data_IF_185841734392
#
_entry.id   IF_185841734392
#
_cell.length_a   1.000
_cell.length_b   1.000
_cell.length_c   1.000
_cell.angle_alpha   90.00
_cell.angle_beta   90.00
_cell.angle_gamma   90.00
#
_symmetry.space_group_name_H-M   'P 1'
#
loop_
_entity.id
_entity.type
_entity.pdbx_description
1 polymer ?
#
# COMPACT_ATOMS: atom_id res chain seq x y z
N UNK A 1 18.58 15.44 -10.18
CA UNK A 1 19.09 14.72 -9.24
C UNK A 1 17.34 13.55 -8.80
N UNK A 2 18.32 11.99 -8.75
CA UNK A 2 16.62 11.54 -8.26
C UNK A 2 16.62 11.41 -6.67
N UNK A 3 15.57 11.37 -6.73
CA UNK A 3 15.02 11.40 -5.03
C UNK A 3 15.13 10.07 -4.26
N UNK A 4 15.26 8.54 -5.19
CA UNK A 4 15.87 7.46 -4.49
C UNK A 4 17.38 7.15 -5.24
N UNK A 5 18.26 6.62 -4.50
CA UNK A 5 19.43 6.34 -5.31
C UNK A 5 19.36 5.25 -5.21
N UNK A 6 19.08 4.21 -6.30
CA UNK A 6 18.71 2.54 -6.71
C UNK A 6 20.16 2.00 -6.14
N UNK A 7 21.43 2.81 -6.23
CA UNK A 7 22.88 1.81 -5.94
C UNK A 7 22.61 2.03 -4.27
N UNK A 8 22.14 2.83 -3.87
CA UNK A 8 22.08 2.63 -2.64
C UNK A 8 21.05 1.87 -1.48
N UNK A 9 20.54 0.92 -2.21
CA UNK A 9 19.21 0.37 -2.29
C UNK A 9 19.64 -1.27 -1.74
N UNK A 10 19.15 -1.93 -0.70
CA UNK A 10 19.52 -3.28 -0.92
C UNK A 10 18.64 -4.53 -1.94
N UNK A 11 18.45 -5.48 -2.11
CA UNK A 11 17.79 -6.58 -2.93
C UNK A 11 15.85 -5.58 -2.05
N UNK A 12 15.92 -6.18 -1.23
CA UNK A 12 14.71 -6.07 -0.43
C UNK A 12 14.47 -4.68 -0.47
N UNK A 13 15.05 -3.63 -0.23
CA UNK A 13 14.88 -1.78 -0.39
C UNK A 13 14.29 -2.05 -1.76
N UNK A 14 14.94 -2.62 -2.72
CA UNK A 14 14.35 -2.22 -4.30
C UNK A 14 12.84 -2.81 -3.90
N UNK A 15 12.60 -3.74 -3.94
CA UNK A 15 11.41 -4.73 -3.84
C UNK A 15 10.38 -3.62 -3.02
N UNK A 16 10.65 -3.14 -2.59
CA UNK A 16 9.61 -2.68 -1.36
C UNK A 16 9.44 -0.63 -2.18
N UNK A 17 10.03 -0.37 -2.73
CA UNK A 17 10.22 1.24 -3.60
C UNK A 17 9.68 0.52 -5.08
N UNK A 18 9.66 -0.78 -5.64
CA UNK A 18 8.91 -1.25 -7.19
C UNK A 18 7.61 -1.59 -6.50
N UNK A 19 7.29 -2.02 -5.08
CA UNK A 19 6.04 -2.22 -4.92
C UNK A 19 5.50 -0.86 -5.33
N UNK A 20 5.35 -0.12 -4.01
CA UNK A 20 5.22 1.34 -4.01
C UNK A 20 4.84 2.17 -5.47
N UNK A 21 5.91 1.63 -6.28
CA UNK A 21 5.70 1.96 -7.94
C UNK A 21 4.50 1.41 -7.91
N UNK A 22 4.28 0.39 -8.38
CA UNK A 22 3.57 -0.88 -9.01
C UNK A 22 1.74 -0.20 -8.13
N UNK A 23 1.98 0.20 -6.84
CA UNK A 23 0.85 0.77 -6.26
C UNK A 23 0.42 2.09 -6.05
N UNK A 24 1.25 2.86 -6.97
CA UNK A 24 1.01 4.47 -7.46
C UNK A 24 0.50 4.15 -9.35
N UNK A 25 0.85 2.99 -10.13
CA UNK A 25 0.27 2.99 -10.69
C UNK A 25 -0.95 2.28 -11.12
N UNK A 26 -1.07 0.94 -9.78
CA UNK A 26 -2.56 0.56 -10.14
C UNK A 26 -3.81 1.46 -9.20
N UNK A 27 -3.60 3.32 -8.95
CA UNK A 27 -4.48 4.21 -8.93
C UNK A 27 -4.67 4.37 -10.06
N UNK A 28 -4.03 4.47 -11.00
CA UNK A 28 -4.89 4.60 -12.13
C UNK A 28 -5.28 3.55 -13.48
N UNK A 29 -5.67 2.51 -12.48
CA UNK A 29 -6.13 1.15 -13.30
C UNK A 29 -7.40 1.45 -12.70
N UNK A 30 -8.43 0.16 -13.67
CA UNK A 30 -9.65 0.38 -12.76
C UNK A 30 -9.77 -0.46 -11.36
N UNK A 31 -10.00 -0.12 -10.57
CA UNK A 31 -10.49 -1.20 -9.01
C UNK A 31 -11.79 -1.61 -9.09
N UNK A 32 -12.88 -1.49 -9.36
CA UNK A 32 -13.93 -2.57 -9.52
C UNK A 32 -14.68 -1.47 -10.27
N UNK A 33 -15.76 -2.37 -10.67
CA UNK A 33 -16.95 -1.49 -11.80
C UNK A 33 -17.79 -2.64 -12.07
N UNK A 34 -18.95 -2.59 -12.78
CA UNK A 34 -19.63 -3.37 -13.09
C UNK A 34 -19.65 -4.11 -14.89
N UNK A 35 -20.62 -4.25 -15.58
CA UNK A 35 -20.53 -4.52 -16.85
C UNK A 35 -22.24 -5.11 -17.04
N UNK A 36 -22.83 -4.61 -17.81
CA UNK A 36 -23.93 -5.08 -18.20
C UNK A 36 -24.05 -5.44 -19.92
N UNK A 37 -24.76 -5.34 -20.54
CA UNK A 37 -25.48 -5.94 -22.32
C UNK A 37 -25.64 -4.14 -22.68
N UNK A 38 -26.15 -3.49 -21.68
CA UNK A 38 -26.26 -1.87 -22.33
C UNK A 38 -25.11 -1.08 -21.94
N UNK A 39 -24.15 -1.27 -20.75
CA UNK A 39 -23.33 -0.52 -20.03
C UNK A 39 -22.61 -1.17 -19.33
N UNK A 40 -21.03 -0.25 -19.22
CA UNK A 40 -19.91 -0.74 -18.35
C UNK A 40 -19.93 0.75 -17.78
N UNK A 41 -19.42 0.59 -16.81
CA UNK A 41 -18.55 1.55 -15.88
C UNK A 41 -17.29 1.01 -14.90
N UNK A 42 -16.47 1.86 -14.82
CA UNK A 42 -15.75 1.27 -13.91
C UNK A 42 -14.89 2.68 -13.28
N UNK A 43 -14.69 2.44 -12.21
CA UNK A 43 -13.58 3.25 -11.01
C UNK A 43 -12.64 2.54 -10.75
N UNK A 44 -11.68 4.00 -10.80
CA UNK A 44 -10.20 3.77 -10.87
C UNK A 44 -10.27 3.74 -9.11
N UNK A 45 -8.64 4.03 -8.71
CA UNK A 45 -8.24 4.01 -7.70
C UNK A 45 -8.74 5.17 -6.58
N UNK A 46 -8.42 6.49 -7.61
CA UNK A 46 -8.60 7.82 -7.21
C UNK A 46 -10.07 7.74 -6.64
N UNK A 47 -10.82 7.03 -7.07
CA UNK A 47 -12.17 7.45 -6.18
C UNK A 47 -12.85 6.20 -5.77
N UNK A 48 -11.95 5.35 -4.98
CA UNK A 48 -12.06 4.30 -4.19
C UNK A 48 -12.56 4.38 -2.71
N UNK A 49 -12.42 6.01 -2.53
CA UNK A 49 -12.60 6.00 -0.99
C UNK A 49 -11.83 6.00 -0.17
N UNK A 50 -12.24 5.35 1.25
CA UNK A 50 -10.77 5.11 1.91
C UNK A 50 -9.64 4.24 1.68
N UNK A 51 -9.84 3.21 0.45
CA UNK A 51 -9.01 2.83 0.10
C UNK A 51 -7.75 3.38 -0.65
N UNK A 52 -8.26 4.83 -1.64
CA UNK A 52 -7.14 5.14 -1.66
C UNK A 52 -6.42 5.72 -0.57
N UNK A 53 -6.73 6.40 0.63
CA UNK A 53 -5.91 6.40 1.82
C UNK A 53 -4.73 5.19 2.07
N UNK A 54 -5.29 4.13 2.14
CA UNK A 54 -5.01 2.68 1.91
C UNK A 54 -3.46 2.39 1.08
N UNK A 55 -3.66 2.59 -0.47
CA UNK A 55 -2.76 2.48 -1.52
C UNK A 55 -1.85 4.13 -0.87
N UNK A 56 -1.89 5.37 -1.05
CA UNK A 56 -1.41 6.41 -0.67
C UNK A 56 -0.58 6.10 0.74
N UNK A 57 -0.38 5.17 1.92
CA UNK A 57 0.15 4.63 2.95
C UNK A 57 1.07 3.54 2.00
N UNK A 58 0.56 2.77 1.22
CA UNK A 58 1.33 1.95 0.91
C UNK A 58 2.58 2.72 -0.37
N UNK A 59 2.55 3.93 -0.90
CA UNK A 59 3.18 4.68 -1.55
C UNK A 59 4.35 4.97 -0.88
N UNK A 60 3.19 6.05 0.14
CA UNK A 60 4.33 6.06 1.29
C UNK A 60 5.78 6.10 2.00
N UNK A 61 5.08 4.53 2.50
CA UNK A 61 5.82 4.10 2.84
C UNK A 61 7.51 3.65 2.25
N UNK A 62 7.18 2.93 0.71
CA UNK A 62 7.93 2.72 0.17
C UNK A 62 8.88 4.13 -0.11
N UNK A 63 8.12 5.36 -0.40
CA UNK A 63 9.13 6.66 -0.96
C UNK A 63 9.74 6.89 0.56
N UNK A 64 9.38 6.79 1.79
CA UNK A 64 9.69 7.23 2.73
C UNK A 64 11.12 6.60 3.15
N UNK A 65 11.00 5.00 2.75
CA UNK A 65 12.36 4.27 3.04
C UNK A 65 13.15 4.44 1.96
N UNK A 66 12.83 4.19 0.76
CA UNK A 66 13.79 4.98 -0.33
C UNK A 66 14.72 6.07 -0.37
N UNK A 67 13.69 7.22 0.01
CA UNK A 67 14.54 8.66 0.48
C UNK A 67 15.84 7.92 1.95
N UNK A 68 15.17 7.37 2.85
CA UNK A 68 16.26 7.24 3.82
C UNK A 68 16.93 6.26 3.43
N UNK A 69 16.79 5.64 2.70
CA UNK A 69 18.40 4.70 2.17
C UNK A 69 18.91 5.18 1.00
N UNK A 70 18.28 6.30 0.71
CA UNK A 70 19.54 7.06 0.02
C UNK A 70 20.13 8.24 0.72
N UNK A 71 20.12 8.48 2.07
CA UNK A 71 20.62 9.28 2.68
C UNK A 71 20.23 10.52 2.57
N UNK A 72 18.53 10.78 2.49
CA UNK A 72 18.18 12.42 2.67
C UNK A 72 17.61 12.33 4.49
N UNK A 73 17.97 13.35 4.58
CA UNK A 73 17.60 13.62 6.04
C UNK A 73 16.22 13.89 6.25
N UNK A 74 15.80 12.59 6.92
CA UNK A 74 14.43 13.13 7.27
C UNK A 74 13.92 13.39 9.06
N UNK A 75 13.12 13.76 9.26
CA UNK A 75 12.93 14.25 10.68
C UNK A 75 13.44 13.15 11.66
N UNK A 76 13.65 13.48 12.46
CA UNK A 76 14.14 12.63 13.80
C UNK A 76 12.60 12.58 14.45
N UNK A 77 12.51 10.82 14.25
CA UNK A 77 11.27 10.54 15.13
C UNK A 77 11.41 9.07 16.11
N UNK A 78 10.34 9.17 17.56
CA UNK A 78 10.49 8.26 18.18
C UNK A 78 10.40 6.74 18.49
N UNK A 79 9.73 6.54 16.51
CA UNK A 79 9.38 5.32 16.24
C UNK A 79 10.75 5.12 14.89
N UNK A 80 11.01 3.92 15.31
CA UNK A 80 12.00 3.69 13.95
C UNK A 80 11.50 3.64 12.27
N UNK A 81 12.41 3.80 11.79
CA UNK A 81 12.06 3.83 9.98
C UNK A 81 10.98 1.85 9.85
N UNK A 82 11.99 1.16 10.59
CA UNK A 82 10.96 -0.01 9.70
C UNK A 82 9.80 -0.11 10.84
N UNK A 83 9.43 0.17 11.53
CA UNK A 83 8.13 -0.20 12.58
C UNK A 83 7.02 1.27 11.72
N UNK A 84 7.61 2.69 11.32
CA UNK A 84 6.95 3.21 10.22
C UNK A 84 6.76 2.32 8.78
N UNK A 85 7.47 2.01 8.33
CA UNK A 85 7.88 1.47 6.97
C UNK A 85 6.83 0.09 7.16
N UNK A 86 6.93 -0.54 8.66
CA UNK A 86 5.64 -2.14 7.96
C UNK A 86 4.24 -1.36 8.79
N UNK A 87 4.12 -0.52 9.22
CA UNK A 87 2.92 0.03 9.76
C UNK A 87 2.07 0.65 8.74
N UNK A 88 2.97 1.21 8.50
CA UNK A 88 2.03 1.93 6.52
C UNK A 88 1.69 0.82 5.63
N UNK A 89 2.61 0.03 5.67
CA UNK A 89 2.59 -1.23 4.46
C UNK A 89 1.22 -2.26 4.81
N UNK A 90 0.83 -2.06 6.05
CA UNK A 90 0.37 -3.27 6.48
C UNK A 90 -1.59 -2.47 7.21
N UNK A 91 -1.26 -1.24 7.32
CA UNK A 91 -2.71 -0.38 7.44
C UNK A 91 -2.60 -0.04 6.26
N UNK A 92 -2.33 0.37 5.48
CA UNK A 92 -2.53 0.30 3.64
C UNK A 92 -3.59 -0.97 3.08
N UNK A 93 -2.31 -1.77 2.96
CA UNK A 93 -3.24 -3.28 2.60
C UNK A 93 -4.26 -3.41 3.10
N UNK A 94 -4.62 -3.46 4.55
CA UNK A 94 -5.79 -3.66 5.67
C UNK A 94 -7.00 -3.32 4.64
N UNK A 95 -6.43 -1.50 4.70
CA UNK A 95 -7.82 -0.60 4.02
C UNK A 95 -7.93 -1.12 2.59
N UNK A 96 -7.50 -1.65 1.22
CA UNK A 96 -7.54 -2.01 0.40
C UNK A 96 -8.06 -3.25 0.32
N UNK A 97 -7.60 -4.15 1.34
CA UNK A 97 -8.78 -5.61 1.64
C UNK A 97 -10.07 -4.89 2.02
N UNK A 98 -10.18 -4.64 2.83
CA UNK A 98 -11.40 -3.73 3.48
C UNK A 98 -12.25 -3.11 2.76
N UNK A 99 -11.99 -2.68 1.64
CA UNK A 99 -12.63 -1.92 0.41
C UNK A 99 -12.71 -2.55 -0.38
N UNK A 100 -12.40 -3.87 -0.72
CA UNK A 100 -12.76 -5.53 -1.63
C UNK A 100 -13.58 -5.73 -0.89
N UNK A 101 -13.35 -5.92 0.36
CA UNK A 101 -15.29 -6.88 1.27
C UNK A 101 -16.26 -5.67 1.34
N UNK A 102 -16.03 -4.73 1.28
CA UNK A 102 -17.06 -3.89 1.27
C UNK A 102 -17.66 -3.35 -0.02
N UNK A 103 -17.36 -3.89 -1.76
CA UNK A 103 -17.74 -3.16 -2.63
C UNK A 103 -18.99 -2.85 -2.53
N UNK A 104 -19.60 -1.51 -3.08
CA UNK A 104 -21.00 -1.53 -3.59
C UNK A 104 -21.49 -2.08 -4.13
N UNK A 105 -22.92 -2.26 -3.89
CA UNK A 105 -24.17 -3.01 -4.36
C UNK A 105 -25.27 -1.72 -5.13
N UNK A 106 -25.14 -1.91 -6.11
CA UNK A 106 -26.18 -0.67 -6.94
C UNK A 106 -27.06 -1.59 -7.78
N UNK A 107 -29.00 -1.56 -7.31
CA UNK A 107 -29.92 -1.64 -7.65
C UNK A 107 -30.77 -0.48 -8.92
N UNK A 108 -30.68 -1.15 -9.77
CA UNK A 108 -31.32 -0.60 -10.90
C UNK A 108 -32.39 -1.13 -11.14
N UNK A 109 -33.77 -0.65 -11.06
CA UNK A 109 -34.78 -1.00 -11.85
C UNK A 109 -35.25 -2.31 -11.19
N UNK A 110 -35.43 -3.45 -11.71
CA UNK A 110 -35.53 -5.40 -11.29
C UNK A 110 -34.30 -5.38 -11.05
N UNK A 111 -33.34 -5.68 -11.19
CA UNK A 111 -31.67 -6.19 -10.94
C UNK A 111 -31.36 -5.31 -10.03
N UNK A 112 -30.29 -6.18 -9.09
CA UNK A 112 -28.89 -6.35 -8.38
C UNK A 112 -27.86 -6.13 -8.68
N UNK A 113 -26.98 -5.06 -8.97
CA UNK A 113 -25.65 -5.09 -10.10
C UNK A 113 -24.75 -4.80 -9.08
N UNK A 114 -23.98 -6.05 -8.80
CA UNK A 114 -22.70 -6.06 -7.73
C UNK A 114 -21.44 -5.30 -8.52
N UNK A 115 -21.23 -4.37 -8.26
CA UNK A 115 -19.64 -3.86 -8.46
C UNK A 115 -18.45 -5.38 -8.27
N UNK A 116 -17.85 -5.78 -9.20
CA UNK A 116 -16.44 -6.80 -9.00
C UNK A 116 -15.47 -6.08 -9.10
N UNK A 117 -14.88 -6.71 -8.23
CA UNK A 117 -13.06 -6.49 -8.54
C UNK A 117 -12.36 -6.49 -9.58
N UNK A 118 -11.60 -5.08 -10.00
CA UNK A 118 -10.67 -5.24 -11.46
C UNK A 118 -9.61 -5.39 -10.88
N UNK A 119 -8.56 -5.78 -12.26
CA UNK A 119 -7.61 -5.74 -11.68
C UNK A 119 -6.46 -5.05 -11.15
N UNK A 120 -6.86 -3.47 -11.59
CA UNK A 120 -6.39 -2.38 -10.51
C UNK A 120 -6.16 -2.53 -8.84
N UNK A 121 -7.49 -2.71 -8.22
CA UNK A 121 -7.32 -3.07 -6.83
C UNK A 121 -7.07 -4.53 -6.88
N UNK A 122 -6.85 -5.76 -7.22
CA UNK A 122 -5.92 -7.25 -7.46
C UNK A 122 -4.38 -6.59 -7.31
N UNK A 123 -4.31 -6.11 -8.34
CA UNK A 123 -2.69 -5.11 -8.67
C UNK A 123 -2.32 -4.62 -7.29
N UNK A 124 -3.13 -3.68 -6.86
CA UNK A 124 -2.64 -2.75 -5.67
C UNK A 124 -2.41 -3.70 -4.16
N UNK A 125 -3.60 -4.83 -3.91
CA UNK A 125 -3.50 -5.60 -3.03
C UNK A 125 -1.96 -6.39 -2.96
N UNK A 126 -1.80 -7.01 -3.75
CA UNK A 126 -0.43 -7.38 -4.36
C UNK A 126 0.43 -6.91 -3.71
N UNK A 127 0.84 -5.44 -4.10
CA UNK A 127 1.76 -4.99 -4.24
C UNK A 127 2.03 -4.33 -2.98
N UNK A 128 0.82 -4.29 -1.90
CA UNK A 128 0.76 -4.16 -0.68
C UNK A 128 1.49 -5.27 0.01
N UNK A 129 0.39 -6.26 -0.03
CA UNK A 129 1.47 -7.66 0.51
C UNK A 129 2.28 -8.06 0.37
N UNK A 130 3.25 -7.94 -0.48
CA UNK A 130 4.60 -7.73 -0.99
C UNK A 130 5.55 -6.73 -0.22
N UNK A 131 5.09 -5.59 -0.24
CA UNK A 131 5.46 -4.73 0.59
C UNK A 131 5.23 -4.91 1.74
N UNK A 132 4.34 -5.24 2.43
CA UNK A 132 4.07 -5.60 3.48
C UNK A 132 5.25 -7.16 4.28
N UNK A 133 5.45 -7.41 2.92
CA UNK A 133 6.52 -9.15 3.41
C UNK A 133 7.90 -8.35 3.78
N UNK A 134 8.06 -7.38 2.87
CA UNK A 134 10.07 -7.37 2.98
C UNK A 134 9.68 -6.26 3.80
N UNK A 135 8.89 -5.08 4.21
CA UNK A 135 8.88 -4.49 5.66
C UNK A 135 9.46 -5.17 7.02
N UNK A 136 8.19 -6.34 7.16
CA UNK A 136 8.38 -6.95 7.93
C UNK A 136 9.70 -7.98 8.03
N UNK A 137 10.16 -8.04 7.05
CA UNK A 137 11.86 -8.77 6.89
C UNK A 137 12.90 -7.72 7.11
N UNK A 138 12.87 -6.32 6.81
CA UNK A 138 13.81 -5.16 7.23
C UNK A 138 13.35 -4.80 8.47
N UNK A 139 12.42 -4.98 9.02
CA UNK A 139 12.18 -4.71 10.44
C UNK A 139 12.86 -6.17 11.66
N UNK A 140 12.97 -7.23 10.64
CA UNK A 140 13.22 -8.73 11.72
C UNK A 140 14.73 -7.78 12.27
N UNK A 141 15.09 -8.04 10.62
CA UNK A 141 16.99 -7.79 10.49
C UNK A 141 16.98 -6.24 11.40
N UNK A 142 16.41 -5.61 11.18
CA UNK A 142 17.22 -4.34 12.50
C UNK A 142 17.07 -4.25 13.34
N UNK A 143 16.51 -5.44 14.28
CA UNK A 143 16.48 -5.27 15.67
C UNK A 143 15.53 -4.29 16.01
N UNK A 144 14.77 -3.74 15.69
CA UNK A 144 14.42 -2.25 16.05
C UNK A 144 13.58 -2.65 17.37
N UNK A 145 13.37 -2.04 18.53
CA UNK A 145 12.69 -1.93 19.04
C UNK A 145 11.01 -1.37 18.98
N UNK A 146 9.84 -2.46 19.35
CA UNK A 146 8.70 -1.42 18.52
C UNK A 146 8.43 -0.73 19.79
N UNK A 147 6.92 0.47 19.81
CA UNK A 147 7.17 1.28 21.00
C UNK A 147 6.10 0.95 21.95
N UNK A 148 5.06 0.11 21.68
CA UNK A 148 4.44 -1.23 22.65
C UNK A 148 4.90 -1.66 23.46
N UNK A 149 6.22 -2.21 23.27
CA UNK A 149 7.09 -3.53 23.82
C UNK A 149 7.65 -2.65 25.29
N UNK A 150 6.72 -3.42 26.26
CA UNK A 150 7.13 -2.92 27.56
C UNK A 150 9.06 -3.58 27.68
N UNK A 151 10.30 -2.60 27.75
CA UNK A 151 11.04 -2.86 27.84
C UNK A 151 11.39 -3.86 29.30
N UNK A 152 11.23 -4.88 29.16
CA UNK A 152 11.96 -5.20 30.83
C UNK A 152 13.28 -5.53 31.08
N UNK A 153 13.54 -3.97 31.26
CA UNK A 153 15.19 -3.64 31.87
C UNK A 153 14.84 -4.87 32.98
N UNK A 154 15.43 -5.75 33.20
CA UNK A 154 16.46 -6.59 34.37
C UNK A 154 17.21 -5.66 34.93
#
# INVERSE_FOLDING_TARGET
>A
MAFIDVNKLSTIDKVVVGAGAVALIALFLPWYGFSSPAVSASVSGFSAGYALLGDLLIVAAAVYLGMLRSGAKMPSTSVGPGVITLGASLIGTVLVVLRWATLPRASFGSGVYNYGPRFGIIIALLAGVVQALCALRLFRRSGEAVPWSKETHA
#
